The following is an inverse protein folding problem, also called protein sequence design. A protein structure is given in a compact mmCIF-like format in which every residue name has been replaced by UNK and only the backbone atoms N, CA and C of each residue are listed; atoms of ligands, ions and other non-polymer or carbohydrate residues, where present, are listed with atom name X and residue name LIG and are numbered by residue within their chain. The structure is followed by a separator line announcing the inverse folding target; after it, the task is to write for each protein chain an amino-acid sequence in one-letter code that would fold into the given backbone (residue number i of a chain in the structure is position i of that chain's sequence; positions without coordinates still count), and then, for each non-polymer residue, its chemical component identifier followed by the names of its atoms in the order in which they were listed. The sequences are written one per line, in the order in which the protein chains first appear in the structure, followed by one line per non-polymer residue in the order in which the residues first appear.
data_IF_919208878954
#
_entry.id   IF_919208878954
#
_cell.length_a   1.000
_cell.length_b   1.000
_cell.length_c   1.000
_cell.angle_alpha   90.00
_cell.angle_beta   90.00
_cell.angle_gamma   90.00
#
_symmetry.space_group_name_H-M   'P 1'
#
loop_
_entity.id
_entity.type
_entity.pdbx_description
1 polymer ?
#
# COMPACT_ATOMS: atom_id res chain seq x y z
N UNK A 1 -21.77 -1.04 9.71
CA UNK A 1 -22.29 -0.75 11.03
C UNK A 1 -21.89 0.05 11.78
N UNK A 2 -20.59 -0.49 12.42
CA UNK A 2 -19.91 -0.26 13.96
C UNK A 2 -19.06 1.19 13.29
N UNK A 3 -18.68 1.09 12.55
CA UNK A 3 -17.68 2.39 11.72
C UNK A 3 -18.84 3.67 11.82
N UNK A 4 -19.68 3.71 11.10
CA UNK A 4 -20.84 4.60 11.11
C UNK A 4 -21.07 5.11 12.47
N UNK A 5 -21.91 4.43 13.44
CA UNK A 5 -22.04 4.64 14.56
C UNK A 5 -20.76 5.15 15.40
N UNK A 6 -19.59 4.98 14.78
CA UNK A 6 -18.25 6.20 15.65
C UNK A 6 -17.92 7.71 14.74
N UNK A 7 -19.34 8.06 13.83
CA UNK A 7 -18.93 9.16 12.74
C UNK A 7 -17.95 8.83 11.54
N UNK A 8 -17.61 7.13 11.37
CA UNK A 8 -16.09 7.10 10.49
C UNK A 8 -17.31 6.35 9.29
N UNK A 9 -17.16 7.44 7.77
CA UNK A 9 -17.66 7.77 7.45
C UNK A 9 -16.85 6.73 5.88
N UNK A 10 -15.93 6.59 6.23
CA UNK A 10 -14.84 5.57 5.08
C UNK A 10 -14.18 4.99 5.64
N UNK A 11 -13.85 3.46 4.70
CA UNK A 11 -12.49 2.26 5.11
C UNK A 11 -11.95 2.20 4.47
N UNK A 12 -10.62 1.40 4.67
CA UNK A 12 -9.88 0.88 4.08
C UNK A 12 -9.68 -0.58 4.29
N UNK A 13 -9.63 -1.29 3.20
CA UNK A 13 -9.47 -2.72 2.90
C UNK A 13 -7.54 -3.12 3.08
N UNK A 14 -7.87 -4.45 4.03
CA UNK A 14 -6.58 -4.84 3.85
C UNK A 14 -6.93 -6.39 3.11
N UNK A 15 -5.87 -6.73 1.96
CA UNK A 15 -6.54 -8.42 1.36
C UNK A 15 -5.97 -9.39 2.17
N UNK A 16 -4.90 -9.13 3.18
CA UNK A 16 -4.68 -10.49 3.75
C UNK A 16 -5.62 -11.04 4.66
N UNK A 17 -7.06 -9.93 4.96
CA UNK A 17 -7.96 -10.38 5.72
C UNK A 17 -9.43 -11.48 5.06
N UNK A 18 -8.90 -11.14 3.55
CA UNK A 18 -9.76 -12.30 2.40
C UNK A 18 -8.90 -13.58 1.91
N UNK A 19 -8.11 -13.20 2.03
CA UNK A 19 -6.91 -14.18 1.22
C UNK A 19 -6.45 -15.54 2.63
N UNK A 20 -6.38 -14.93 3.82
CA UNK A 20 -5.67 -15.77 4.75
C UNK A 20 -6.66 -16.76 5.92
N UNK A 21 -8.25 -16.07 5.80
CA UNK A 21 -9.07 -16.95 6.42
C UNK A 21 -9.90 -17.65 6.31
N UNK A 22 -10.48 -18.90 7.12
CA UNK A 22 -11.17 -20.07 7.28
C UNK A 22 -12.46 -19.66 7.08
N UNK A 23 -12.66 -18.10 7.42
CA UNK A 23 -14.37 -17.34 6.83
C UNK A 23 -15.40 -17.88 5.64
N UNK A 24 -16.21 -17.37 5.57
CA UNK A 24 -17.11 -17.80 4.52
C UNK A 24 -17.15 -16.28 3.49
N UNK A 25 -16.39 -15.36 3.55
CA UNK A 25 -16.34 -14.49 3.26
C UNK A 25 -15.16 -15.20 1.82
N UNK A 26 -13.76 -15.87 2.38
CA UNK A 26 -12.77 -16.19 1.33
C UNK A 26 -13.25 -17.22 0.42
N UNK A 27 -14.06 -18.44 0.66
CA UNK A 27 -14.22 -19.04 -0.09
C UNK A 27 -15.32 -18.58 -1.56
N UNK A 28 -15.20 -17.02 -1.46
CA UNK A 28 -16.15 -16.54 -1.93
C UNK A 28 -14.85 -16.09 -3.49
N UNK A 29 -15.29 -16.21 -4.95
CA UNK A 29 -14.56 -15.79 -5.72
C UNK A 29 -14.55 -13.85 -5.58
N UNK A 30 -13.35 -13.62 -6.19
CA UNK A 30 -12.76 -12.07 -5.76
C UNK A 30 -14.35 -11.20 -6.21
N UNK A 31 -14.89 -11.87 -7.38
CA UNK A 31 -16.39 -11.10 -8.02
C UNK A 31 -17.00 -10.80 -6.79
N UNK A 32 -17.49 -12.53 -6.21
CA UNK A 32 -18.49 -12.06 -5.31
C UNK A 32 -18.38 -11.41 -4.19
N UNK A 33 -16.52 -11.36 -3.80
CA UNK A 33 -16.24 -10.89 -2.73
C UNK A 33 -16.56 -9.10 -2.93
N UNK A 34 -16.12 -8.73 -4.47
CA UNK A 34 -16.63 -6.98 -4.21
C UNK A 34 -17.88 -6.81 -4.25
N UNK A 35 -18.74 -7.44 -5.02
CA UNK A 35 -19.91 -7.21 -4.92
C UNK A 35 -20.90 -7.24 -3.50
N UNK A 36 -20.15 -7.97 -2.89
CA UNK A 36 -20.56 -8.11 -1.18
C UNK A 36 -20.12 -6.78 -0.84
N UNK A 37 -18.61 -6.68 -0.69
CA UNK A 37 -18.08 -5.48 0.29
C UNK A 37 -18.43 -4.24 -0.08
N UNK A 38 -18.84 -3.75 -1.32
CA UNK A 38 -19.52 -2.81 -1.90
C UNK A 38 -21.29 -2.41 -1.77
N UNK A 39 -21.51 -3.66 -1.90
CA UNK A 39 -23.53 -3.70 -1.17
C UNK A 39 -23.01 -3.36 0.17
N UNK A 40 -22.49 -3.45 1.01
CA UNK A 40 -22.59 -3.12 2.46
C UNK A 40 -22.06 -2.47 2.61
N UNK A 41 -20.76 -1.68 2.15
CA UNK A 41 -20.13 -0.19 2.07
C UNK A 41 -21.41 0.96 1.64
N UNK A 42 -22.60 0.21 1.02
CA UNK A 42 -23.70 1.50 0.35
C UNK A 42 -24.84 1.38 1.22
N UNK A 43 -25.17 0.01 2.03
CA UNK A 43 -26.37 -0.23 2.63
C UNK A 43 -26.06 0.45 4.30
N UNK A 44 -24.79 1.37 4.68
CA UNK A 44 -24.13 1.91 5.26
C UNK A 44 -23.88 3.05 4.94
N UNK A 45 -23.82 3.72 3.92
CA UNK A 45 -23.30 4.85 3.45
C UNK A 45 -21.67 5.30 3.92
N UNK A 46 -20.73 4.48 3.81
CA UNK A 46 -19.67 4.50 3.96
C UNK A 46 -19.12 4.29 2.26
N UNK A 47 -18.02 5.08 2.73
CA UNK A 47 -16.94 5.53 1.18
C UNK A 47 -16.05 4.53 1.50
N UNK A 48 -15.03 3.56 -0.13
CA UNK A 48 -14.58 2.42 0.10
C UNK A 48 -13.47 3.29 -0.59
N UNK A 49 -12.25 3.72 -0.08
CA UNK A 49 -11.22 4.71 -0.06
C UNK A 49 -10.25 4.08 -0.85
N UNK A 50 -9.34 3.11 0.11
CA UNK A 50 -8.08 2.36 0.18
C UNK A 50 -8.08 0.80 -0.16
N UNK A 51 -7.45 0.01 -0.68
CA UNK A 51 -6.93 -1.06 -0.36
C UNK A 51 -5.84 -1.51 -0.19
N UNK A 52 -5.50 -2.04 0.88
CA UNK A 52 -3.96 -2.42 0.98
C UNK A 52 -3.88 -3.84 0.12
N UNK A 53 -2.89 -3.91 -0.24
CA UNK A 53 -2.12 -5.33 -0.77
C UNK A 53 -0.68 -5.42 -0.05
N UNK A 54 -1.30 -7.06 0.30
CA UNK A 54 0.09 -7.79 0.93
C UNK A 54 0.02 -9.72 0.28
N UNK A 55 1.35 -9.89 0.39
CA UNK A 55 2.05 -11.25 -0.07
C UNK A 55 1.11 -11.98 -1.83
N UNK A 56 1.31 -10.55 -2.29
CA UNK A 56 0.95 -11.01 -3.66
C UNK A 56 1.85 -10.95 -4.42
N UNK A 57 3.38 -11.28 -3.90
CA UNK A 57 4.59 -11.44 -5.02
C UNK A 57 5.23 -10.21 -4.96
N UNK A 58 6.30 -10.02 -5.40
CA UNK A 58 7.51 -8.77 -4.63
C UNK A 58 8.00 -8.08 -6.05
N UNK A 59 7.41 -7.21 -6.21
CA UNK A 59 7.21 -5.82 -7.27
C UNK A 59 9.21 -5.65 -7.64
N UNK A 60 9.29 -5.73 -7.03
CA UNK A 60 11.29 -5.06 -6.83
C UNK A 60 12.32 -6.74 -7.61
N UNK A 61 11.62 -7.85 -7.45
CA UNK A 61 12.42 -9.28 -7.26
C UNK A 61 13.40 -8.58 -8.85
N UNK A 62 14.80 -9.27 -8.64
CA UNK A 62 15.78 -9.37 -9.46
C UNK A 62 15.01 -10.72 -10.21
N UNK A 63 14.69 -11.29 -10.17
CA UNK A 63 14.08 -12.61 -10.64
C UNK A 63 12.94 -11.98 -11.51
N UNK A 64 13.29 -11.73 -13.02
CA UNK A 64 12.20 -11.64 -13.73
C UNK A 64 10.55 -12.18 -14.00
N UNK A 65 10.40 -13.62 -13.90
CA UNK A 65 9.31 -14.35 -13.53
C UNK A 65 8.65 -14.30 -12.64
N UNK A 66 9.53 -13.84 -11.42
CA UNK A 66 8.79 -14.05 -10.03
C UNK A 66 8.02 -11.92 -10.21
N UNK A 67 8.67 -11.30 -10.61
CA UNK A 67 8.36 -10.09 -10.71
C UNK A 67 7.13 -9.72 -11.70
N UNK A 68 7.16 -10.23 -13.02
CA UNK A 68 6.22 -10.64 -13.80
C UNK A 68 4.77 -10.80 -13.51
N UNK A 69 4.99 -12.39 -12.33
CA UNK A 69 4.03 -12.49 -11.71
C UNK A 69 3.44 -12.27 -10.73
N UNK A 70 4.13 -11.12 -10.07
CA UNK A 70 3.44 -10.17 -9.31
C UNK A 70 2.84 -9.25 -9.63
N UNK A 71 3.44 -8.46 -10.68
CA UNK A 71 2.90 -7.65 -11.37
C UNK A 71 1.58 -7.72 -11.93
N UNK A 72 1.26 -9.28 -12.14
CA UNK A 72 -0.43 -9.77 -12.73
C UNK A 72 -1.25 -10.23 -11.66
N UNK A 73 -0.28 -10.62 -10.85
CA UNK A 73 -1.35 -10.59 -9.62
C UNK A 73 -1.94 -9.01 -8.94
N UNK A 74 -1.09 -8.10 -9.17
CA UNK A 74 -1.39 -6.82 -8.36
C UNK A 74 -2.21 -6.10 -9.67
N UNK A 75 -3.05 -6.81 -10.57
CA UNK A 75 -3.47 -5.93 -12.14
C UNK A 75 -4.36 -6.74 -11.54
N UNK A 76 -4.97 -7.69 -11.16
CA UNK A 76 -5.97 -7.98 -10.08
C UNK A 76 -6.62 -7.48 -9.40
N UNK A 77 -5.63 -7.11 -8.95
CA UNK A 77 -6.60 -6.42 -7.31
C UNK A 77 -6.60 -4.88 -7.95
N UNK A 78 -6.06 -4.73 -8.75
CA UNK A 78 -6.31 -2.85 -9.32
C UNK A 78 -7.80 -3.26 -10.06
N UNK A 79 -8.23 -4.20 -11.00
CA UNK A 79 -9.72 -4.45 -11.47
C UNK A 79 -10.17 -4.67 -10.04
N UNK A 80 -10.59 -5.57 -8.58
CA UNK A 80 -10.90 -5.33 -7.70
C UNK A 80 -11.59 -3.97 -7.09
N UNK A 81 -10.26 -3.33 -6.68
CA UNK A 81 -10.49 -1.70 -5.90
C UNK A 81 -10.84 -1.38 -6.83
N UNK A 82 -10.76 -1.18 -7.98
CA UNK A 82 -11.83 -0.20 -9.22
C UNK A 82 -13.16 -0.38 -9.29
N UNK A 83 -13.60 -1.68 -9.50
CA UNK A 83 -14.97 -2.17 -8.92
C UNK A 83 -15.72 -1.90 -7.62
N UNK A 84 -14.67 -2.19 -6.62
CA UNK A 84 -15.22 -1.83 -5.01
C UNK A 84 -14.96 -0.37 -5.00
N UNK A 85 -14.75 0.72 -5.77
CA UNK A 85 -14.67 2.03 -5.76
C UNK A 85 -13.69 2.04 -4.99
N UNK A 86 -12.84 2.12 -4.77
CA UNK A 86 -11.48 2.31 -3.95
C UNK A 86 -10.73 3.72 -5.20
N UNK A 87 -10.45 4.46 -4.63
CA UNK A 87 -9.86 5.73 -5.40
C UNK A 87 -8.27 5.01 -5.02
N UNK A 88 -7.97 4.69 -4.66
CA UNK A 88 -6.60 4.15 -3.98
C UNK A 88 -6.02 3.03 -3.93
N UNK A 89 -5.09 1.96 -4.52
CA UNK A 89 -4.35 0.67 -4.07
C UNK A 89 -2.86 0.86 -3.64
N UNK A 90 -3.03 0.71 -2.44
CA UNK A 90 -1.22 0.28 -1.48
C UNK A 90 -0.82 -0.90 -2.21
N UNK A 91 0.61 -0.89 -2.64
CA UNK A 91 1.27 -1.86 -2.58
C UNK A 91 3.04 -1.69 -1.82
N UNK A 92 3.73 -2.60 -1.71
CA UNK A 92 4.87 -2.87 -1.39
C UNK A 92 5.91 -3.13 -2.48
N UNK A 93 7.43 -2.29 -2.18
CA UNK A 93 8.28 -2.63 -3.19
C UNK A 93 9.31 -3.47 -2.02
N UNK A 94 9.28 -4.86 -2.29
CA UNK A 94 10.13 -5.80 -1.59
C UNK A 94 10.70 -6.97 -2.95
N UNK A 95 11.74 -8.02 -2.14
CA UNK A 95 12.67 -8.95 -3.17
C UNK A 95 14.07 -8.55 -3.78
N UNK A 96 14.34 -7.23 -3.63
CA UNK A 96 15.63 -7.03 -4.11
C UNK A 96 16.64 -6.23 -2.38
N UNK A 97 17.54 -6.41 -2.49
CA UNK A 97 18.20 -5.27 -1.36
C UNK A 97 19.78 -5.01 -1.90
N UNK A 98 19.50 -4.99 -3.28
CA UNK A 98 20.66 -4.13 -3.95
C UNK A 98 19.88 -3.17 -4.08
N UNK A 99 20.31 -1.59 -3.90
CA UNK A 99 19.42 -0.69 -4.06
C UNK A 99 19.00 0.00 -5.87
N UNK A 100 20.23 -0.06 -6.31
CA UNK A 100 20.50 0.46 -7.94
C UNK A 100 19.19 -0.72 -8.56
N UNK A 101 19.30 -1.77 -8.40
CA UNK A 101 18.45 -2.90 -8.61
C UNK A 101 17.15 -3.18 -8.97
N UNK A 102 16.84 -2.63 -7.31
CA UNK A 102 15.74 -2.09 -6.61
C UNK A 102 14.77 -1.09 -7.08
N UNK A 103 16.05 0.25 -7.29
CA UNK A 103 15.19 1.03 -7.48
C UNK A 103 14.49 0.90 -9.47
N UNK A 104 15.41 0.16 -10.14
CA UNK A 104 14.99 -0.33 -11.37
C UNK A 104 14.32 -1.28 -11.81
N UNK A 105 13.85 -2.36 -11.17
CA UNK A 105 12.52 -2.95 -10.89
C UNK A 105 11.55 -2.78 -10.54
N UNK A 106 11.20 -1.53 -9.41
CA UNK A 106 10.54 -0.93 -8.80
C UNK A 106 9.67 0.02 -10.54
N UNK A 107 10.94 0.77 -10.26
CA UNK A 107 10.27 1.64 -11.90
C UNK A 107 9.43 0.89 -12.66
N UNK A 108 10.09 -0.02 -13.23
CA UNK A 108 9.60 -0.97 -13.96
C UNK A 108 8.23 -1.39 -13.77
N UNK A 109 7.79 -2.11 -12.65
CA UNK A 109 6.80 -2.56 -11.92
C UNK A 109 5.51 -1.42 -11.90
N UNK A 110 5.70 -0.67 -10.84
CA UNK A 110 5.39 0.58 -10.93
C UNK A 110 4.56 1.12 -12.06
N UNK A 111 5.68 1.89 -13.35
CA UNK A 111 4.88 1.66 -14.47
C UNK A 111 3.88 1.01 -14.95
N UNK A 112 3.94 0.08 -14.89
CA UNK A 112 3.24 -1.13 -15.27
C UNK A 112 1.93 -0.97 -14.77
N UNK A 113 1.98 -1.23 -13.51
CA UNK A 113 0.89 -1.20 -12.80
C UNK A 113 -0.29 0.27 -12.85
N UNK A 114 0.65 1.76 -13.06
CA UNK A 114 -0.09 2.94 -12.78
C UNK A 114 -0.61 3.29 -14.32
N UNK A 115 -0.03 2.44 -15.00
CA UNK A 115 -0.18 2.39 -16.94
C UNK A 115 -1.54 1.49 -17.31
N UNK A 116 -1.90 0.49 -16.46
CA UNK A 116 -2.68 -0.42 -16.43
C UNK A 116 -4.05 0.37 -16.01
N UNK A 117 -4.41 0.64 -15.54
CA UNK A 117 -5.77 1.85 -14.89
C UNK A 117 -4.75 2.92 -14.49
N UNK A 118 -5.93 3.98 -15.36
CA UNK A 118 -5.40 5.50 -14.66
C UNK A 118 -6.60 6.04 -14.17
N UNK A 119 -7.56 5.71 -13.62
CA UNK A 119 -8.39 6.14 -12.86
C UNK A 119 -7.66 5.35 -11.17
N UNK A 120 -7.17 4.58 -11.21
CA UNK A 120 -6.76 4.05 -10.02
C UNK A 120 -5.16 4.79 -9.44
N UNK A 121 -5.22 5.34 -8.04
CA UNK A 121 -3.54 5.74 -7.49
C UNK A 121 -3.24 3.97 -7.31
N UNK A 122 -2.33 4.00 -8.02
CA UNK A 122 -1.13 3.35 -7.27
C UNK A 122 -0.42 3.81 -6.41
N UNK A 123 -0.28 3.27 -4.90
CA UNK A 123 0.70 4.05 -3.70
C UNK A 123 1.44 2.81 -3.47
N UNK A 124 2.87 3.21 -3.27
CA UNK A 124 3.73 2.54 -2.14
C UNK A 124 3.63 2.95 -1.06
N UNK A 125 3.82 2.39 0.06
CA UNK A 125 4.09 2.66 1.29
C UNK A 125 5.83 2.35 1.64
N UNK A 126 6.07 3.09 2.76
CA UNK A 126 7.24 2.80 3.61
C UNK A 126 7.20 1.73 4.56
N UNK A 127 7.08 1.14 3.92
CA UNK A 127 6.70 -0.66 4.73
C UNK A 127 8.45 -1.65 4.82
N UNK A 128 9.69 -1.11 5.89
CA UNK A 128 10.93 -2.24 5.82
C UNK A 128 11.32 -2.01 4.46
N UNK A 129 12.69 -2.63 4.79
CA UNK A 129 13.75 -2.40 3.72
C UNK A 129 14.14 -1.06 2.94
N UNK A 130 14.40 -1.06 1.85
CA UNK A 130 15.01 0.15 1.00
C UNK A 130 13.95 0.97 0.84
N UNK A 131 12.30 0.28 1.14
CA UNK A 131 11.13 1.60 0.93
C UNK A 131 11.11 2.07 1.94
N UNK A 132 11.69 1.97 3.47
CA UNK A 132 11.57 2.71 4.78
C UNK A 132 13.06 3.80 4.86
N UNK A 133 13.88 4.08 3.28
CA UNK A 133 14.06 5.00 3.26
C UNK A 133 13.39 6.31 2.82
N UNK A 134 13.34 7.23 3.07
CA UNK A 134 12.67 8.35 2.63
C UNK A 134 13.08 9.12 1.30
N UNK A 135 14.31 9.04 0.93
CA UNK A 135 15.18 9.47 0.00
C UNK A 135 15.29 8.62 -1.18
N UNK A 136 15.50 7.04 -0.28
CA UNK A 136 15.39 5.91 -2.03
C UNK A 136 13.83 5.90 -2.29
N UNK A 137 12.65 5.71 -1.54
CA UNK A 137 11.69 5.32 -2.68
C UNK A 137 11.49 6.86 -2.98
N UNK A 138 11.60 8.08 -2.43
CA UNK A 138 11.37 9.46 -3.63
C UNK A 138 11.83 9.02 -5.01
N UNK A 139 13.14 8.77 -4.92
CA UNK A 139 13.69 8.39 -6.06
C UNK A 139 13.47 7.46 -6.92
N UNK A 140 12.98 6.83 -6.75
CA UNK A 140 11.75 5.88 -7.36
C UNK A 140 10.90 6.47 -7.71
N UNK A 141 10.14 7.18 -7.39
CA UNK A 141 8.77 8.66 -7.17
C UNK A 141 9.13 8.70 -8.74
N UNK A 142 10.56 9.90 -8.44
CA UNK A 142 10.67 11.00 -9.72
C UNK A 142 10.97 10.13 -11.01
N UNK A 143 11.58 8.89 -10.52
CA UNK A 143 11.60 8.15 -12.04
C UNK A 143 10.25 7.70 -12.85
N UNK A 144 9.71 7.01 -11.81
CA UNK A 144 8.39 6.87 -12.17
C UNK A 144 7.92 7.95 -13.08
N UNK A 145 7.51 8.83 -12.12
CA UNK A 145 6.65 10.40 -12.96
C UNK A 145 5.08 9.98 -13.52
N UNK A 146 4.47 9.55 -13.01
CA UNK A 146 3.41 9.11 -13.30
C UNK A 146 2.32 9.78 -12.62
N UNK A 147 1.05 10.63 -13.20
CA UNK A 147 0.55 11.12 -11.91
C UNK A 147 -0.33 10.34 -11.07
N UNK A 148 -0.65 9.16 -11.23
CA UNK A 148 -1.66 8.27 -10.40
C UNK A 148 -0.62 6.87 -10.19
N UNK A 149 1.14 7.49 -9.71
CA UNK A 149 1.36 6.66 -9.11
C UNK A 149 2.31 7.57 -7.73
N UNK A 150 2.26 6.90 -6.79
CA UNK A 150 2.59 7.80 -5.55
C UNK A 150 2.90 7.02 -4.17
N UNK A 151 3.29 7.54 -3.49
CA UNK A 151 3.47 7.36 -1.98
C UNK A 151 2.36 7.30 -1.00
N UNK A 152 2.68 6.67 -0.27
CA UNK A 152 1.05 6.49 0.99
C UNK A 152 2.28 6.64 2.52
N UNK A 153 2.78 8.02 2.93
CA UNK A 153 3.46 7.71 3.79
C UNK A 153 3.06 7.29 5.28
N UNK A 154 4.10 6.21 6.27
CA UNK A 154 3.40 5.80 7.05
C UNK A 154 4.41 6.51 8.01
N UNK A 155 3.65 7.15 9.28
CA UNK A 155 4.82 8.00 9.97
C UNK A 155 5.64 6.82 11.23
N UNK A 156 4.71 5.24 11.42
CA UNK A 156 6.13 4.72 11.96
C UNK A 156 6.88 3.75 11.28
N UNK A 157 6.86 3.85 10.26
CA UNK A 157 7.32 2.45 9.24
C UNK A 157 8.97 3.46 8.71
N UNK A 158 9.58 4.01 9.50
CA UNK A 158 11.14 4.58 8.85
C UNK A 158 12.01 3.36 9.68
N UNK A 159 11.78 2.51 10.30
CA UNK A 159 12.88 1.51 10.16
C UNK A 159 13.69 0.90 9.53
N UNK A 160 14.96 1.26 9.22
CA UNK A 160 15.51 0.72 8.01
C UNK A 160 16.49 -0.73 8.46
N UNK A 161 16.65 -1.01 9.45
CA UNK A 161 17.46 -2.40 10.28
C UNK A 161 16.53 -3.06 11.11
N UNK A 162 15.79 -3.84 11.49
CA UNK A 162 14.78 -4.48 12.20
C UNK A 162 13.36 -4.44 11.69
N UNK A 163 12.86 -4.42 12.76
CA UNK A 163 11.16 -3.88 12.63
C UNK A 163 10.83 -2.93 13.36
N UNK A 164 9.57 -2.11 13.16
CA UNK A 164 9.30 -0.89 14.00
C UNK A 164 9.28 -1.23 15.77
N UNK A 165 9.10 -2.39 16.13
CA UNK A 165 9.24 -2.20 17.82
C UNK A 165 10.58 -2.92 17.95
N UNK A 166 11.31 -3.80 17.40
CA UNK A 166 12.85 -4.16 17.63
C UNK A 166 14.00 -3.45 16.26
N UNK A 167 13.63 -2.40 16.19
CA UNK A 167 14.32 -1.27 15.13
C UNK A 167 15.77 -0.89 15.97
N UNK A 168 16.93 -1.36 14.84
CA UNK A 168 17.94 -1.07 15.28
C UNK A 168 18.79 0.22 15.33
N UNK A 169 18.17 0.50 13.63
CA UNK A 169 18.52 1.70 13.11
C UNK A 169 17.24 2.44 12.47
N UNK A 170 16.87 3.57 12.90
CA UNK A 170 15.52 4.39 12.08
C UNK A 170 16.36 5.03 11.21
N UNK A 171 15.96 5.48 10.02
CA UNK A 171 15.54 6.89 9.15
C UNK A 171 15.16 8.04 9.94
N UNK A 172 15.60 8.83 9.82
CA UNK A 172 14.93 10.33 10.17
C UNK A 172 13.19 10.42 9.45
N UNK A 173 12.56 10.05 10.72
CA UNK A 173 11.02 10.26 10.27
C UNK A 173 10.44 11.89 9.66
N UNK A 174 10.98 12.59 10.30
CA UNK A 174 10.58 14.50 9.65
C UNK A 174 10.89 14.29 8.27
N UNK A 175 12.56 13.87 7.94
CA UNK A 175 13.11 14.37 7.36
C UNK A 175 12.13 13.12 5.48
N UNK A 176 11.97 11.85 6.51
CA UNK A 176 11.19 10.87 5.58
C UNK A 176 10.18 11.34 4.75
N UNK A 177 9.32 11.53 5.73
CA UNK A 177 7.75 12.34 5.49
C UNK A 177 7.51 13.74 4.81
N UNK A 178 8.58 14.40 5.08
CA UNK A 178 9.34 15.47 3.90
C UNK A 178 9.83 14.95 2.53
N UNK A 179 10.63 13.67 2.92
CA UNK A 179 10.76 13.65 1.44
C UNK A 179 9.78 12.78 0.41
N UNK A 180 8.98 12.08 1.02
CA UNK A 180 7.75 11.04 0.54
C UNK A 180 6.15 12.46 0.35
N UNK A 181 6.34 13.22 0.83
CA UNK A 181 5.27 14.05 1.14
C UNK A 181 4.59 14.39 -0.32
N UNK A 182 5.69 15.59 -1.14
CA UNK A 182 5.51 15.81 -2.31
C UNK A 182 4.58 14.63 -2.88
N UNK A 183 4.86 13.29 -3.24
CA UNK A 183 4.38 12.75 -4.06
C UNK A 183 3.19 11.28 -3.51
N UNK A 184 2.77 12.32 -2.03
CA UNK A 184 1.26 11.44 -1.73
C UNK A 184 0.22 11.98 -2.13
N UNK A 185 -0.60 10.68 -1.90
CA UNK A 185 -2.10 10.38 -2.23
C UNK A 185 -2.57 9.95 -1.09
N UNK A 186 -2.18 9.45 -0.47
CA UNK A 186 -2.52 9.28 1.16
C UNK A 186 -1.66 9.30 1.99
N UNK A 187 -2.14 9.23 3.29
CA UNK A 187 -1.15 8.73 4.56
C UNK A 187 -1.74 8.04 5.40
N UNK A 188 -0.71 7.13 6.01
CA UNK A 188 -1.05 6.16 7.33
C UNK A 188 -0.36 6.83 8.68
N UNK A 189 -1.15 7.91 9.50
CA UNK A 189 -0.54 8.24 10.58
C UNK A 189 -0.52 7.50 11.63
N UNK A 190 0.40 6.18 11.59
CA UNK A 190 0.24 5.07 12.77
C UNK A 190 1.56 5.84 13.56
N UNK A 191 0.72 5.64 14.80
CA UNK A 191 2.04 5.63 16.59
C UNK A 191 1.67 4.41 17.12
N UNK A 192 3.12 4.36 17.70
CA UNK A 192 3.24 3.17 18.42
C UNK A 192 3.72 3.68 19.88
N UNK A 193 3.87 4.83 19.65
CA UNK A 193 4.12 5.22 21.72
C UNK A 193 3.31 6.22 21.81
N UNK A 194 2.41 6.54 23.06
CA UNK A 194 1.50 8.05 23.51
C UNK A 194 2.48 7.97 24.99
N UNK A 195 2.58 9.80 25.09
CA UNK A 195 2.82 9.76 26.49
C UNK A 195 2.09 9.67 27.32
N UNK A 196 1.80 10.29 28.71
CA UNK A 196 0.26 10.20 30.00
C UNK A 196 -0.59 11.30 29.22
N UNK A 197 -0.54 11.97 28.41
CA UNK A 197 -1.56 13.21 28.12
C UNK A 197 -1.72 12.66 26.68
N UNK A 198 -1.58 11.62 25.99
CA UNK A 198 -1.91 11.03 24.40
C UNK A 198 -1.22 11.52 23.17
N UNK A 199 -0.29 11.96 23.73
CA UNK A 199 0.94 12.61 22.38
C UNK A 199 1.54 11.75 21.91
N UNK A 200 2.18 11.59 20.97
CA UNK A 200 3.42 10.36 20.35
C UNK A 200 4.86 11.66 20.66
#
# INVERSE_FOLDING_TARGET
KKAKSFGINAIEYVSGLYTNHTDTLEKMSMSKLGKELLKRSQDYGVDNVLIMIDSQGSLASSNNKERLEAIDNHKRWIDFSYKLGCETMRVNLSGEDNLEKWTENSVKSLSVLSNYNKDLNVVVENHGGLSSNGKYLANVMSKVNIDNCGTLPDFGNFCIDGSPRLCAKWYDIYKGVKELMPYAHAVSAKSYHFDDNGHE
#
